data_IF_800179989310
#
_entry.id   IF_800179989310
#
_cell.length_a   1.000
_cell.length_b   1.000
_cell.length_c   1.000
_cell.angle_alpha   90.00
_cell.angle_beta   90.00
_cell.angle_gamma   90.00
#
_symmetry.space_group_name_H-M   'P 1'
#
loop_
_entity.id
_entity.type
_entity.pdbx_description
1 polymer ?
#
# COMPACT_ATOMS: atom_id res chain seq x y z
N UNK A 1 -8.73 -32.60 -14.34
CA UNK A 1 -9.88 -31.30 -14.49
C UNK A 1 -11.05 -31.25 -14.57
N UNK A 2 -11.35 -32.28 -15.93
CA UNK A 2 -12.71 -32.60 -16.13
C UNK A 2 -13.83 -33.91 -14.72
N UNK A 3 -12.41 -34.16 -14.09
CA UNK A 3 -12.99 -35.24 -12.63
C UNK A 3 -13.68 -34.09 -11.64
N UNK A 4 -13.22 -32.86 -11.99
CA UNK A 4 -13.76 -31.68 -10.89
C UNK A 4 -14.66 -31.02 -11.87
N UNK A 5 -15.01 -30.97 -13.27
CA UNK A 5 -15.97 -29.99 -13.82
C UNK A 5 -14.94 -28.89 -14.55
N UNK A 6 -13.72 -28.45 -14.73
CA UNK A 6 -13.32 -27.19 -14.54
C UNK A 6 -12.86 -27.21 -16.29
N UNK A 7 -12.94 -26.54 -17.18
CA UNK A 7 -11.90 -26.31 -18.40
C UNK A 7 -10.90 -25.76 -17.93
N UNK A 8 -9.35 -26.35 -18.79
CA UNK A 8 -8.26 -25.94 -18.80
C UNK A 8 -8.37 -24.48 -18.78
N UNK A 9 -8.82 -23.90 -19.76
CA UNK A 9 -9.07 -22.14 -20.52
C UNK A 9 -8.89 -21.26 -19.69
N UNK A 10 -10.18 -21.88 -18.57
CA UNK A 10 -10.64 -20.87 -17.46
C UNK A 10 -9.94 -20.79 -15.91
N UNK A 11 -8.82 -21.72 -16.24
CA UNK A 11 -8.30 -21.88 -14.77
C UNK A 11 -6.88 -21.35 -15.21
N UNK A 12 -5.98 -21.30 -13.81
CA UNK A 12 -4.58 -20.88 -13.89
C UNK A 12 -4.15 -19.92 -14.65
N UNK A 13 -3.12 -19.51 -14.53
CA UNK A 13 -2.20 -18.18 -15.08
C UNK A 13 -3.05 -17.95 -16.10
N UNK A 14 -3.48 -18.76 -17.26
CA UNK A 14 -4.32 -18.78 -18.47
C UNK A 14 -5.75 -17.72 -18.31
N UNK A 15 -6.32 -18.75 -17.21
CA UNK A 15 -7.68 -17.91 -16.76
C UNK A 15 -7.71 -16.64 -16.10
N UNK A 16 -6.51 -16.81 -15.49
CA UNK A 16 -6.91 -15.43 -14.88
C UNK A 16 -6.56 -13.90 -15.35
N UNK A 17 -7.63 -13.04 -14.98
CA UNK A 17 -8.06 -11.73 -15.79
C UNK A 17 -6.86 -10.57 -15.13
N UNK A 18 -6.07 -10.73 -14.42
CA UNK A 18 -4.62 -9.89 -14.12
C UNK A 18 -3.72 -11.33 -14.13
N UNK A 19 -2.32 -10.76 -14.42
CA UNK A 19 -0.95 -10.47 -13.99
C UNK A 19 -0.30 -10.23 -13.70
N UNK A 20 0.90 -10.17 -12.55
CA UNK A 20 1.79 -9.78 -11.93
C UNK A 20 2.75 -9.23 -13.09
N UNK A 21 3.22 -8.31 -12.88
CA UNK A 21 4.01 -7.18 -13.93
C UNK A 21 5.39 -6.80 -13.30
N UNK A 22 5.50 -6.89 -11.80
CA UNK A 22 6.67 -6.64 -11.00
C UNK A 22 6.20 -7.14 -9.71
N UNK A 23 7.09 -8.16 -9.16
CA UNK A 23 6.83 -7.84 -7.59
C UNK A 23 8.15 -7.66 -6.92
N UNK A 24 8.34 -6.63 -5.94
CA UNK A 24 9.59 -6.46 -4.46
C UNK A 24 8.27 -6.38 -3.52
N UNK A 25 9.84 -6.59 -2.67
CA UNK A 25 9.68 -6.63 -0.92
C UNK A 25 9.60 -5.02 -0.92
N UNK A 26 8.64 -4.79 0.35
CA UNK A 26 8.63 -3.85 0.89
C UNK A 26 9.96 -3.57 1.55
N UNK A 27 10.42 -2.07 1.32
CA UNK A 27 11.70 -2.08 2.22
C UNK A 27 11.56 -1.61 3.43
N UNK A 28 11.48 -2.15 4.30
CA UNK A 28 11.37 -1.39 5.73
C UNK A 28 12.13 -0.60 5.79
N UNK A 29 11.87 1.03 5.60
CA UNK A 29 12.88 2.04 5.94
C UNK A 29 12.69 2.27 7.66
N UNK A 30 13.36 1.76 8.39
CA UNK A 30 13.66 2.46 9.63
C UNK A 30 14.44 3.64 9.66
N UNK A 31 13.32 5.24 9.52
CA UNK A 31 13.39 6.24 9.42
C UNK A 31 13.15 6.47 11.19
N UNK A 32 14.17 5.99 12.30
CA UNK A 32 14.49 6.21 13.33
C UNK A 32 14.68 8.21 13.48
N UNK A 33 13.63 8.96 13.47
CA UNK A 33 13.84 10.57 13.65
C UNK A 33 13.51 10.94 15.34
N UNK A 34 14.98 11.35 15.54
CA UNK A 34 14.78 11.57 16.99
C UNK A 34 14.44 13.41 16.89
N UNK A 35 13.16 13.23 17.71
CA UNK A 35 12.37 14.85 17.80
C UNK A 35 12.64 15.16 19.57
N UNK A 36 13.73 15.91 19.60
CA UNK A 36 13.12 17.04 20.89
C UNK A 36 12.48 18.34 20.35
N UNK A 37 11.24 18.09 20.34
CA UNK A 37 10.22 19.01 19.85
C UNK A 37 9.49 20.03 20.40
N UNK A 38 9.35 21.61 20.06
CA UNK A 38 8.35 22.02 21.24
C UNK A 38 7.27 21.87 20.45
N UNK A 39 5.92 22.52 21.08
CA UNK A 39 4.64 22.08 21.12
C UNK A 39 4.40 22.98 19.28
N UNK A 40 5.41 24.03 19.14
CA UNK A 40 4.61 24.43 17.42
C UNK A 40 5.38 23.30 16.86
N UNK A 41 6.76 22.70 16.74
CA UNK A 41 7.56 21.86 15.87
C UNK A 41 6.59 20.48 15.76
N UNK A 42 5.41 20.05 16.64
CA UNK A 42 5.13 18.89 17.17
C UNK A 42 3.78 19.25 16.70
N UNK A 43 3.15 20.16 16.09
CA UNK A 43 1.98 20.21 15.69
C UNK A 43 2.67 20.25 14.10
N UNK A 44 2.83 21.00 13.63
CA UNK A 44 4.22 21.13 12.33
C UNK A 44 4.25 19.77 11.39
N UNK A 45 5.01 18.96 12.44
CA UNK A 45 5.35 17.21 12.29
C UNK A 45 3.51 16.70 11.81
N UNK A 46 2.82 17.10 12.81
CA UNK A 46 1.24 16.39 12.53
C UNK A 46 0.89 16.82 11.68
N UNK A 47 1.32 18.18 11.14
CA UNK A 47 0.00 18.57 9.68
C UNK A 47 0.34 18.12 8.48
N UNK A 48 2.12 18.05 8.33
CA UNK A 48 2.51 17.68 7.08
C UNK A 48 2.57 15.96 7.01
N UNK A 49 2.38 15.22 7.76
CA UNK A 49 2.41 13.82 7.53
C UNK A 49 0.71 13.71 7.58
N UNK A 50 -0.20 14.43 8.18
CA UNK A 50 -1.25 14.15 7.70
C UNK A 50 -2.36 14.76 6.09
N UNK A 51 -1.16 15.75 5.66
CA UNK A 51 -1.26 16.34 4.32
C UNK A 51 -0.54 15.20 3.53
N UNK A 52 0.59 14.32 4.03
CA UNK A 52 1.36 13.45 3.30
C UNK A 52 0.74 12.44 2.71
N UNK A 53 -0.03 11.70 3.76
CA UNK A 53 -1.05 10.50 3.65
C UNK A 53 -2.68 11.17 2.96
N UNK A 54 -2.65 12.02 2.96
CA UNK A 54 -4.21 12.47 1.91
C UNK A 54 -4.83 12.93 2.75
N UNK A 55 -5.12 12.33 4.08
CA UNK A 55 -6.11 12.19 5.31
C UNK A 55 -7.13 13.58 5.07
N UNK A 56 -6.37 14.38 4.56
CA UNK A 56 -6.95 16.03 4.94
C UNK A 56 -8.11 16.23 3.89
N UNK A 57 -7.90 15.90 2.97
CA UNK A 57 -8.88 15.04 1.38
C UNK A 57 -10.21 14.58 1.36
N UNK A 58 -10.38 14.16 2.18
CA UNK A 58 -11.25 13.27 2.41
C UNK A 58 -12.56 13.44 3.05
N UNK A 59 -12.30 14.85 2.97
CA UNK A 59 -13.53 15.79 4.25
C UNK A 59 -14.96 16.30 3.30
N UNK A 60 -14.83 16.17 2.06
CA UNK A 60 -16.37 16.46 1.01
C UNK A 60 -16.82 15.22 0.69
#
# INVERSE_FOLDING_TARGET
MEDIGLSPEKTGLKGSPTYVSKAFRNITTHNAQKFKMNLADSVNLLEEKLKSLEVLNNAE
#
